data_IF_515228582893
#
_entry.id   IF_515228582893
#
_cell.length_a   1.000
_cell.length_b   1.000
_cell.length_c   1.000
_cell.angle_alpha   90.00
_cell.angle_beta   90.00
_cell.angle_gamma   90.00
#
_symmetry.space_group_name_H-M   'P 1'
#
loop_
_entity.id
_entity.type
_entity.pdbx_description
1 polymer ?
#
# COMPACT_ATOMS: atom_id res chain seq x y z
N UNK A 1 -25.69 -16.04 10.64
CA UNK A 1 -23.71 -15.59 11.40
C UNK A 1 -22.77 -15.67 10.28
N UNK A 2 -22.31 -14.73 10.06
CA UNK A 2 -21.19 -14.62 9.08
C UNK A 2 -20.10 -15.63 9.31
N UNK A 3 -20.00 -16.42 8.39
CA UNK A 3 -18.46 -17.55 9.02
C UNK A 3 -17.09 -16.56 9.35
N UNK A 4 -16.02 -17.82 9.55
CA UNK A 4 -14.75 -17.44 9.90
C UNK A 4 -14.11 -16.03 8.98
N UNK A 5 -13.65 -14.80 9.57
CA UNK A 5 -13.23 -14.52 8.51
C UNK A 5 -11.92 -14.51 7.93
N UNK A 6 -12.07 -14.27 6.59
CA UNK A 6 -11.26 -15.56 5.83
C UNK A 6 -10.45 -13.17 4.89
N UNK A 7 -9.03 -13.34 4.87
CA UNK A 7 -8.54 -12.08 4.07
C UNK A 7 -8.20 -12.68 2.95
N UNK A 8 -8.04 -11.42 2.21
CA UNK A 8 -7.49 -11.68 1.01
C UNK A 8 -6.11 -12.33 0.77
N UNK A 9 -5.49 -12.12 1.65
CA UNK A 9 -3.93 -13.13 1.77
C UNK A 9 -4.44 -14.40 1.92
N UNK A 10 -5.30 -14.79 3.03
CA UNK A 10 -5.96 -16.11 3.37
C UNK A 10 -5.67 -16.77 1.63
N UNK A 11 -6.98 -16.23 0.86
CA UNK A 11 -7.66 -16.44 -0.84
C UNK A 11 -6.28 -16.55 -1.59
N UNK A 12 -5.45 -15.58 -1.62
CA UNK A 12 -4.02 -15.77 -2.18
C UNK A 12 -2.97 -16.77 -1.97
N UNK A 13 -3.04 -17.48 -0.42
CA UNK A 13 -2.19 -18.40 -0.26
C UNK A 13 -0.81 -17.65 0.32
N UNK A 14 -1.17 -16.73 0.90
CA UNK A 14 -0.06 -15.76 1.38
C UNK A 14 0.30 -15.75 2.54
N UNK A 15 -0.90 -15.87 3.63
CA UNK A 15 -0.89 -16.47 4.85
C UNK A 15 -1.83 -17.76 4.87
N UNK A 16 -1.86 -18.48 5.97
CA UNK A 16 -3.04 -19.16 6.55
C UNK A 16 -3.97 -18.96 7.48
N UNK A 17 -3.48 -17.85 8.06
CA UNK A 17 -4.07 -17.22 9.18
C UNK A 17 -4.44 -15.55 8.95
N UNK A 18 -5.28 -15.09 10.02
CA UNK A 18 -5.10 -13.27 10.33
C UNK A 18 -4.05 -13.19 10.77
N UNK A 19 -3.59 -11.83 10.09
CA UNK A 19 -2.33 -11.23 10.67
C UNK A 19 -2.91 -9.75 11.30
N UNK A 20 -2.17 -9.91 12.87
CA UNK A 20 -2.37 -9.22 13.38
C UNK A 20 -1.67 -7.31 13.16
N UNK A 21 -2.22 -6.49 13.30
CA UNK A 21 -1.84 -5.10 13.21
C UNK A 21 -0.77 -4.58 12.89
N UNK A 22 -0.38 -5.08 14.91
CA UNK A 22 1.14 -5.03 14.96
C UNK A 22 2.26 -5.44 13.77
N UNK A 23 1.77 -7.53 13.59
CA UNK A 23 2.84 -8.06 12.60
C UNK A 23 2.70 -6.94 11.40
N UNK A 24 1.84 -7.01 11.02
CA UNK A 24 1.69 -6.12 9.42
C UNK A 24 2.56 -4.96 9.31
N UNK A 25 2.72 -3.89 10.88
CA UNK A 25 3.33 -2.39 11.05
C UNK A 25 4.70 -2.74 11.38
N UNK A 26 5.33 -4.19 12.23
CA UNK A 26 6.22 -4.44 11.78
C UNK A 26 7.52 -4.47 11.00
N UNK A 27 6.55 -5.47 10.00
CA UNK A 27 7.14 -5.58 8.39
C UNK A 27 6.85 -4.14 7.06
N UNK A 28 5.70 -3.75 7.60
CA UNK A 28 5.67 -2.26 6.72
C UNK A 28 6.50 -1.50 6.49
N UNK A 29 7.00 -1.42 4.94
CA UNK A 29 7.97 0.04 4.49
C UNK A 29 7.15 0.73 4.46
N UNK A 30 7.17 2.15 5.80
CA UNK A 30 6.63 3.85 5.70
C UNK A 30 7.66 4.50 4.56
N UNK A 31 7.36 4.96 3.48
CA UNK A 31 7.66 5.45 2.54
C UNK A 31 8.32 6.83 3.16
N UNK A 32 7.47 7.56 4.08
CA UNK A 32 8.80 8.69 4.83
C UNK A 32 10.28 8.15 5.53
N UNK A 33 10.17 7.04 5.72
CA UNK A 33 10.96 6.12 6.45
C UNK A 33 12.31 5.30 5.91
N UNK A 34 11.84 5.19 4.06
CA UNK A 34 12.50 4.67 3.65
C UNK A 34 13.07 5.22 2.45
N UNK A 35 14.37 5.22 1.89
CA UNK A 35 14.82 5.91 0.56
C UNK A 35 14.22 5.03 -0.61
N UNK A 36 13.52 5.41 -1.77
CA UNK A 36 13.23 4.31 -2.71
C UNK A 36 14.04 4.64 -3.57
N UNK A 37 14.64 3.83 -5.20
CA UNK A 37 15.04 4.35 -6.05
C UNK A 37 14.42 5.09 -6.63
N UNK A 38 14.86 6.04 -7.41
CA UNK A 38 14.17 6.62 -8.02
C UNK A 38 13.43 7.00 -8.84
N UNK A 39 14.04 6.00 -9.92
CA UNK A 39 11.91 5.14 -10.77
C UNK A 39 11.12 5.07 -10.31
N UNK A 40 11.56 4.41 -8.97
CA UNK A 40 10.15 3.47 -7.55
C UNK A 40 9.84 5.06 -6.92
N UNK A 41 10.29 5.63 -7.16
CA UNK A 41 9.23 7.24 -5.93
C UNK A 41 8.96 7.80 -6.77
N UNK A 42 9.23 8.12 -8.07
CA UNK A 42 8.18 9.07 -8.79
C UNK A 42 7.06 7.80 -9.55
N UNK A 43 7.20 6.59 -9.53
CA UNK A 43 5.88 6.06 -9.84
C UNK A 43 5.11 6.06 -8.44
N UNK A 44 5.37 6.10 -7.36
CA UNK A 44 5.11 5.78 -5.95
C UNK A 44 4.02 7.23 -5.73
N UNK A 45 4.78 8.27 -6.03
CA UNK A 45 4.55 9.45 -6.16
C UNK A 45 3.02 9.67 -6.94
N UNK A 46 3.28 9.02 -8.07
CA UNK A 46 2.01 9.42 -8.75
C UNK A 46 2.53 10.48 -9.96
N UNK A 47 4.02 10.69 -9.77
CA UNK A 47 3.95 11.85 -10.89
C UNK A 47 4.74 11.80 -12.10
N UNK A 48 4.29 10.20 -12.20
CA UNK A 48 4.52 9.69 -14.37
C UNK A 48 2.53 9.93 -14.24
N UNK A 49 3.01 10.60 -14.99
CA UNK A 49 1.27 10.87 -15.95
C UNK A 49 1.51 9.49 -16.49
N UNK A 50 0.25 8.64 -16.06
CA UNK A 50 -0.04 7.19 -16.57
C UNK A 50 -1.34 7.16 -17.41
N UNK A 51 -1.45 7.93 -18.95
CA UNK A 51 -2.48 7.91 -19.67
C UNK A 51 -3.76 7.22 -20.27
N UNK A 52 -3.24 6.28 -19.50
CA UNK A 52 -4.61 4.85 -19.40
C UNK A 52 -5.66 5.38 -17.73
N UNK A 53 -5.13 6.30 -16.74
CA UNK A 53 -5.78 6.36 -15.67
C UNK A 53 -5.94 7.46 -15.96
N UNK A 54 -7.81 7.65 -16.41
CA UNK A 54 -8.75 8.75 -16.55
C UNK A 54 -8.14 10.08 -15.54
N UNK A 55 -7.75 9.77 -14.38
CA UNK A 55 -7.44 10.77 -13.00
C UNK A 55 -6.19 9.93 -12.46
N UNK A 56 -5.02 10.65 -12.70
CA UNK A 56 -3.65 10.90 -12.03
C UNK A 56 -3.46 11.10 -10.72
N UNK A 57 -4.06 10.49 -9.83
CA UNK A 57 -4.11 11.19 -8.32
C UNK A 57 -2.22 11.14 -7.56
N UNK A 58 -1.61 12.15 -7.26
CA UNK A 58 -0.66 12.23 -6.57
C UNK A 58 -0.84 11.87 -4.98
N UNK A 59 0.01 11.62 -4.59
CA UNK A 59 0.24 10.82 -3.48
C UNK A 59 0.74 12.19 -2.29
N UNK A 60 -0.05 13.31 -2.62
CA UNK A 60 0.04 14.88 -1.60
C UNK A 60 -0.07 14.90 -0.42
N UNK A 61 0.14 15.06 0.55
CA UNK A 61 -0.50 15.44 2.08
C UNK A 61 -1.47 16.81 2.03
N UNK A 62 -2.83 16.21 2.44
CA UNK A 62 -3.69 17.86 2.15
C UNK A 62 -3.36 17.95 3.42
N UNK A 63 -3.38 17.15 4.76
CA UNK A 63 -3.66 17.98 5.76
C UNK A 63 -3.05 19.00 6.09
N UNK A 64 -1.95 19.64 5.78
CA UNK A 64 -0.96 20.58 6.73
C UNK A 64 -0.34 21.73 5.39
N UNK A 65 -1.82 22.20 4.67
CA UNK A 65 -1.83 23.58 4.16
C UNK A 65 -3.15 24.76 4.60
#
# INVERSE_FOLDING_TARGET
EKGPPVSPAMLKGLTDRLLRVPEILAERLFRSRIELPTSWGTTYAGEDETPALGINRQHALTYAT
#
